data_IF_432703468450
#
_entry.id   IF_432703468450
#
_cell.length_a   1.000
_cell.length_b   1.000
_cell.length_c   1.000
_cell.angle_alpha   90.00
_cell.angle_beta   90.00
_cell.angle_gamma   90.00
#
_symmetry.space_group_name_H-M   'P 1'
#
loop_
_entity.id
_entity.type
_entity.pdbx_description
1 polymer ?
#
# COMPACT_ATOMS: atom_id res chain seq x y z
N UNK A 1 -1.76 39.22 66.43
CA UNK A 1 -0.41 39.07 65.57
C UNK A 1 0.59 37.49 65.88
N UNK A 2 0.16 36.99 64.68
CA UNK A 2 0.49 35.68 64.97
C UNK A 2 2.22 35.65 64.25
N UNK A 3 3.24 35.35 64.99
CA UNK A 3 4.15 35.07 64.95
C UNK A 3 4.95 34.03 65.64
N UNK A 4 4.46 32.71 65.03
CA UNK A 4 5.28 31.87 65.18
C UNK A 4 5.09 30.91 63.97
N UNK A 5 6.51 30.43 63.63
CA UNK A 5 7.31 29.31 62.44
C UNK A 5 7.32 29.34 61.34
N UNK A 6 8.67 30.06 61.16
CA UNK A 6 9.01 30.11 59.41
C UNK A 6 10.21 28.50 59.35
N UNK A 7 9.99 27.28 60.37
CA UNK A 7 10.44 26.11 60.46
C UNK A 7 9.49 25.48 59.43
N UNK A 8 8.60 25.17 58.97
CA UNK A 8 8.05 24.19 58.35
C UNK A 8 7.86 24.98 56.91
N UNK A 9 8.81 26.50 56.13
CA UNK A 9 8.78 26.53 55.49
C UNK A 9 10.41 26.07 54.63
N UNK A 10 10.93 26.08 55.59
CA UNK A 10 12.19 24.92 55.03
C UNK A 10 12.85 23.94 54.84
N UNK A 11 11.61 23.14 55.10
CA UNK A 11 11.48 21.65 54.72
C UNK A 11 11.03 21.19 53.34
N UNK A 12 9.77 22.76 52.87
CA UNK A 12 9.12 22.56 51.78
C UNK A 12 9.65 22.91 50.35
N UNK A 13 10.91 23.43 50.97
CA UNK A 13 11.89 24.60 49.39
C UNK A 13 12.75 23.12 49.24
N UNK A 14 13.29 22.18 50.00
CA UNK A 14 14.47 21.20 49.40
C UNK A 14 13.83 20.39 48.74
N UNK A 15 12.21 20.02 48.62
CA UNK A 15 11.53 19.56 47.56
C UNK A 15 11.34 19.96 46.16
N UNK A 16 12.13 21.22 45.67
CA UNK A 16 11.57 22.00 44.57
C UNK A 16 12.86 22.55 43.81
N UNK A 17 13.89 21.80 44.11
CA UNK A 17 15.42 21.75 43.88
C UNK A 17 16.35 20.79 43.21
N UNK A 18 15.34 19.72 43.61
CA UNK A 18 15.73 18.65 42.40
C UNK A 18 14.82 18.71 40.99
N UNK A 19 15.72 19.73 40.74
CA UNK A 19 15.24 19.85 39.31
C UNK A 19 14.90 18.27 38.74
N UNK A 20 13.56 17.97 38.20
CA UNK A 20 13.37 17.00 37.05
C UNK A 20 14.53 17.34 36.10
N UNK A 21 15.42 16.30 36.52
CA UNK A 21 16.50 15.93 35.16
C UNK A 21 15.36 15.15 34.18
N UNK A 22 14.82 15.67 33.12
CA UNK A 22 14.41 15.22 32.32
C UNK A 22 15.35 13.72 32.26
N UNK A 23 14.85 12.59 32.80
CA UNK A 23 15.27 11.53 32.80
C UNK A 23 15.24 11.30 31.66
N UNK A 24 16.32 11.66 30.61
CA UNK A 24 16.55 11.07 29.10
C UNK A 24 16.42 9.54 29.02
N UNK A 25 15.30 8.81 28.46
CA UNK A 25 15.26 7.55 29.00
C UNK A 25 16.68 7.18 27.84
N UNK A 26 17.48 6.33 28.61
CA UNK A 26 19.21 5.96 27.87
C UNK A 26 18.40 5.33 26.94
N UNK A 27 18.71 5.89 25.65
CA UNK A 27 19.00 5.16 24.21
C UNK A 27 19.25 4.00 24.52
N UNK A 28 18.04 3.55 24.13
CA UNK A 28 18.30 1.56 23.99
C UNK A 28 18.28 0.65 22.75
N UNK A 29 18.68 1.81 21.39
CA UNK A 29 18.95 1.33 20.56
C UNK A 29 17.64 0.89 19.50
N UNK A 30 18.31 0.73 18.07
CA UNK A 30 16.75 0.46 16.92
C UNK A 30 17.39 -0.83 16.36
N UNK A 31 15.97 -1.84 15.63
CA UNK A 31 16.32 -3.08 15.05
C UNK A 31 15.10 -2.60 14.17
N UNK A 32 15.41 -2.50 12.89
CA UNK A 32 14.81 -2.62 11.20
C UNK A 32 15.04 -3.95 10.28
N UNK A 33 14.14 -4.46 10.02
CA UNK A 33 14.52 -5.94 9.35
C UNK A 33 13.55 -5.60 8.12
N UNK A 34 13.42 -5.42 6.96
CA UNK A 34 12.96 -5.20 5.66
C UNK A 34 12.36 -6.79 5.15
N UNK A 35 10.96 -6.80 4.73
CA UNK A 35 10.45 -8.34 4.09
C UNK A 35 11.58 -9.27 3.26
N UNK A 36 11.84 -10.19 3.64
CA UNK A 36 12.38 -11.33 2.80
C UNK A 36 11.69 -11.90 2.11
N UNK A 37 11.65 -12.07 0.65
CA UNK A 37 10.95 -12.30 -0.51
C UNK A 37 12.13 -13.25 -0.88
N UNK A 38 10.97 -14.53 -1.42
CA UNK A 38 11.82 -15.52 -1.91
C UNK A 38 11.14 -16.40 -2.84
N UNK A 39 12.08 -17.21 -4.00
CA UNK A 39 10.88 -17.95 -5.20
C UNK A 39 9.71 -18.76 -5.02
N UNK A 40 9.08 -19.24 -5.80
CA UNK A 40 8.07 -20.24 -5.89
C UNK A 40 9.22 -21.22 -5.89
N UNK A 41 10.08 -21.65 -5.99
CA UNK A 41 10.58 -22.93 -6.18
C UNK A 41 11.07 -23.53 -4.55
N UNK A 42 11.44 -24.39 -4.23
CA UNK A 42 11.91 -25.00 -3.24
C UNK A 42 13.17 -24.47 -3.55
N UNK A 43 14.06 -24.84 -2.21
CA UNK A 43 15.33 -24.23 -2.24
C UNK A 43 15.70 -22.92 -2.34
N UNK A 44 14.51 -21.81 -2.86
CA UNK A 44 15.19 -20.94 -3.10
C UNK A 44 15.06 -19.98 -1.67
N UNK A 45 16.21 -18.92 -2.17
CA UNK A 45 16.90 -18.36 -0.87
C UNK A 45 17.08 -16.69 -0.90
N UNK A 46 17.13 -15.93 -0.15
CA UNK A 46 16.96 -14.25 0.17
C UNK A 46 17.90 -14.19 1.58
N UNK A 47 18.61 -13.66 1.14
CA UNK A 47 19.29 -12.46 2.23
C UNK A 47 19.25 -11.58 2.21
N UNK A 48 18.81 -11.03 3.49
CA UNK A 48 18.40 -9.57 3.94
C UNK A 48 19.41 -9.27 5.12
N UNK A 49 19.55 -7.95 5.09
CA UNK A 49 20.57 -7.39 6.05
C UNK A 49 19.66 -6.42 7.34
N UNK A 50 19.78 -6.82 8.42
CA UNK A 50 19.13 -5.90 9.60
C UNK A 50 19.23 -4.59 9.93
N UNK A 51 19.03 -3.96 9.78
CA UNK A 51 19.08 -2.10 10.14
C UNK A 51 19.34 -2.18 11.74
N UNK A 52 20.32 -1.98 12.04
CA UNK A 52 20.67 -1.61 13.63
C UNK A 52 21.62 -1.25 14.45
N UNK A 53 22.04 -0.48 15.01
CA UNK A 53 22.53 -0.13 15.80
C UNK A 53 23.04 -0.73 17.28
N UNK A 54 22.58 -1.67 17.71
CA UNK A 54 22.37 -2.93 18.80
C UNK A 54 23.72 -3.66 18.63
N UNK A 55 24.67 -3.79 19.24
CA UNK A 55 25.82 -4.89 19.35
C UNK A 55 25.46 -6.28 19.43
N UNK A 56 24.22 -6.41 19.92
CA UNK A 56 23.86 -7.72 20.09
C UNK A 56 23.26 -8.97 19.23
N UNK A 57 24.10 -10.01 19.18
CA UNK A 57 23.50 -11.18 18.32
C UNK A 57 21.84 -11.11 17.90
N UNK A 58 21.09 -11.32 16.61
CA UNK A 58 20.13 -11.44 16.31
C UNK A 58 19.93 -12.74 16.90
N UNK A 59 18.23 -13.53 17.52
CA UNK A 59 18.40 -14.51 17.60
C UNK A 59 16.70 -14.93 17.35
N UNK A 60 16.58 -16.33 16.76
CA UNK A 60 15.28 -16.55 16.26
C UNK A 60 14.24 -16.84 17.40
N UNK A 61 12.69 -16.21 17.46
CA UNK A 61 12.34 -16.71 18.56
C UNK A 61 11.19 -17.74 18.23
N UNK A 62 10.54 -17.35 16.83
CA UNK A 62 9.56 -18.46 16.48
C UNK A 62 9.27 -17.89 14.85
N UNK A 63 9.05 -18.91 14.16
CA UNK A 63 7.91 -18.31 13.11
C UNK A 63 7.20 -18.71 13.03
N UNK A 64 5.76 -18.06 12.85
CA UNK A 64 4.33 -17.74 12.67
C UNK A 64 4.22 -17.97 11.42
N UNK A 65 3.68 -19.18 10.83
CA UNK A 65 2.94 -19.61 9.54
C UNK A 65 1.36 -19.37 9.55
N UNK A 66 0.35 -19.02 10.16
CA UNK A 66 -0.58 -19.16 10.64
C UNK A 66 -1.31 -20.36 10.52
N UNK A 67 -2.84 -20.41 11.46
CA UNK A 67 -3.62 -21.85 11.78
C UNK A 67 -3.40 -22.29 10.81
N UNK A 68 -3.07 -23.87 10.47
CA UNK A 68 -3.31 -24.91 9.86
C UNK A 68 -2.65 -24.95 8.45
N UNK A 69 -1.15 -23.91 8.57
CA UNK A 69 -0.14 -23.82 7.78
C UNK A 69 1.16 -24.65 7.94
N UNK A 70 1.62 -25.47 6.97
CA UNK A 70 2.65 -26.28 7.17
C UNK A 70 3.62 -25.54 7.38
N UNK A 71 4.43 -25.99 8.01
CA UNK A 71 6.03 -25.22 7.95
C UNK A 71 6.54 -25.03 6.38
N UNK A 72 7.18 -24.08 5.78
CA UNK A 72 7.69 -23.58 4.40
C UNK A 72 9.04 -23.29 4.41
N UNK A 73 9.70 -22.80 5.75
CA UNK A 73 10.61 -21.61 5.29
C UNK A 73 11.18 -21.95 6.48
N UNK A 74 12.90 -22.09 6.93
CA UNK A 74 13.91 -21.53 7.31
C UNK A 74 14.56 -20.53 7.47
N UNK A 75 15.14 -20.05 8.43
CA UNK A 75 15.69 -19.05 8.79
C UNK A 75 16.78 -19.17 9.55
N UNK A 76 18.38 -18.36 9.05
CA UNK A 76 19.37 -18.44 9.78
C UNK A 76 20.39 -17.22 9.96
N UNK A 77 20.94 -16.91 10.93
CA UNK A 77 21.51 -15.65 11.34
C UNK A 77 22.96 -15.83 11.16
N UNK A 78 23.60 -14.63 10.69
CA UNK A 78 25.30 -14.34 10.31
C UNK A 78 25.61 -13.18 10.77
N UNK A 79 25.87 -12.35 12.21
CA UNK A 79 25.46 -11.44 12.51
C UNK A 79 24.42 -10.59 11.95
N UNK A 80 24.48 -9.57 11.24
CA UNK A 80 23.26 -8.78 10.67
C UNK A 80 22.44 -9.38 9.66
N UNK A 81 23.00 -10.21 8.61
CA UNK A 81 22.63 -11.30 7.66
C UNK A 81 21.70 -11.98 7.75
N UNK A 82 20.61 -12.31 7.14
CA UNK A 82 19.30 -13.17 7.81
C UNK A 82 19.19 -13.92 6.51
N UNK A 83 19.49 -15.17 6.10
CA UNK A 83 18.91 -15.73 5.02
C UNK A 83 17.91 -16.76 5.55
N UNK A 84 16.74 -16.71 4.52
CA UNK A 84 15.14 -17.24 4.58
C UNK A 84 15.66 -18.58 3.27
N UNK A 85 15.17 -19.59 3.68
CA UNK A 85 15.24 -20.66 2.48
C UNK A 85 13.94 -21.10 2.81
N UNK A 86 12.95 -21.25 1.42
CA UNK A 86 11.91 -22.25 1.40
C UNK A 86 12.36 -23.65 1.26
N UNK A 87 11.20 -24.07 2.10
CA UNK A 87 11.71 -25.70 2.49
C UNK A 87 11.03 -26.24 1.20
N UNK A 88 9.56 -25.65 1.22
CA UNK A 88 8.87 -26.20 0.13
C UNK A 88 8.57 -25.47 -1.01
N UNK A 89 8.19 -25.68 -1.84
CA UNK A 89 7.73 -24.79 -3.38
C UNK A 89 6.21 -24.33 -2.97
N UNK A 90 5.56 -23.03 -3.34
CA UNK A 90 4.74 -22.82 -3.61
C UNK A 90 3.98 -22.93 -4.91
N UNK A 91 2.98 -24.24 -5.12
CA UNK A 91 2.37 -24.75 -6.31
C UNK A 91 1.30 -23.79 -6.10
N UNK A 92 0.55 -22.72 -5.33
CA UNK A 92 -1.03 -22.27 -5.56
C UNK A 92 -0.82 -21.00 -6.47
N UNK A 93 -2.06 -20.53 -6.89
CA UNK A 93 -2.15 -19.43 -7.72
C UNK A 93 -1.77 -17.67 -6.36
N UNK A 94 -1.46 -17.78 -5.61
CA UNK A 94 -0.85 -17.03 -4.71
C UNK A 94 0.06 -16.89 -3.68
N UNK A 95 0.89 -15.56 -3.15
CA UNK A 95 1.28 -15.84 -2.36
C UNK A 95 1.26 -16.57 -0.99
N UNK A 96 2.34 -16.68 0.06
CA UNK A 96 2.47 -17.17 1.12
C UNK A 96 2.93 -16.34 1.97
N UNK A 97 2.68 -15.86 3.02
CA UNK A 97 3.53 -15.23 4.30
C UNK A 97 3.84 -16.08 5.25
N UNK A 98 4.85 -16.09 6.07
CA UNK A 98 5.38 -16.44 7.47
C UNK A 98 6.09 -14.92 8.52
N UNK A 99 5.40 -14.96 9.56
CA UNK A 99 6.15 -13.75 9.89
C UNK A 99 7.22 -14.56 11.36
N UNK A 100 8.34 -13.47 11.02
CA UNK A 100 9.33 -14.40 11.71
C UNK A 100 9.79 -13.27 12.85
N UNK A 101 9.33 -13.90 14.33
CA UNK A 101 9.67 -13.10 15.09
C UNK A 101 11.20 -13.35 15.84
N UNK A 102 11.98 -12.27 15.76
CA UNK A 102 13.20 -12.24 16.76
C UNK A 102 13.91 -11.55 17.61
N UNK A 103 14.86 -11.54 18.26
CA UNK A 103 15.15 -10.91 19.31
C UNK A 103 16.29 -10.18 19.15
N UNK A 104 17.00 -8.84 19.62
CA UNK A 104 17.67 -8.20 19.21
C UNK A 104 17.96 -7.81 20.47
N UNK A 105 19.03 -7.88 21.60
CA UNK A 105 19.55 -7.21 22.87
C UNK A 105 17.92 -7.60 23.83
N UNK A 106 17.28 -6.74 24.27
CA UNK A 106 16.11 -6.55 24.90
C UNK A 106 15.29 -6.26 24.27
N UNK A 107 15.30 -5.70 22.97
CA UNK A 107 14.22 -5.86 21.64
C UNK A 107 13.92 -7.00 20.91
N UNK A 108 12.37 -6.86 21.24
CA UNK A 108 11.36 -8.21 20.28
C UNK A 108 11.04 -7.45 18.95
N UNK A 109 11.19 -7.81 17.96
CA UNK A 109 10.46 -7.20 16.53
C UNK A 109 10.00 -8.18 15.65
N UNK A 110 9.33 -8.13 14.42
CA UNK A 110 9.27 -9.49 13.68
C UNK A 110 9.53 -8.30 11.51
N UNK A 111 9.93 -9.70 10.73
CA UNK A 111 9.62 -9.47 9.78
C UNK A 111 9.13 -9.98 9.15
N UNK A 112 8.25 -10.13 7.75
CA UNK A 112 7.95 -10.91 6.73
C UNK A 112 8.78 -11.76 5.77
N UNK A 113 8.58 -13.18 6.04
CA UNK A 113 8.97 -13.95 4.78
C UNK A 113 7.97 -13.81 3.75
N UNK A 114 7.81 -13.45 2.94
CA UNK A 114 6.76 -13.71 1.55
C UNK A 114 7.47 -15.09 0.65
N UNK A 115 6.94 -15.95 0.13
CA UNK A 115 7.23 -16.76 -0.56
C UNK A 115 6.05 -16.47 -1.86
N UNK A 116 7.12 -16.19 -3.47
CA UNK A 116 6.16 -15.63 -4.38
C UNK A 116 5.44 -17.15 -4.92
N UNK A 117 3.64 -17.04 -5.76
CA UNK A 117 3.58 -18.33 -6.46
C UNK A 117 4.36 -17.72 -7.72
N UNK A 118 4.22 -18.71 -8.81
CA UNK A 118 4.93 -18.98 -10.00
C UNK A 118 4.78 -17.83 -11.36
N UNK A 119 5.63 -16.85 -11.46
CA UNK A 119 5.44 -15.89 -12.72
C UNK A 119 5.24 -14.41 -11.59
N UNK A 120 5.11 -14.21 -10.24
CA UNK A 120 4.91 -13.18 -9.11
C UNK A 120 6.25 -12.16 -9.50
N UNK A 121 5.93 -11.22 -10.07
CA UNK A 121 6.66 -9.95 -10.51
C UNK A 121 6.17 -8.92 -9.08
N UNK A 122 5.06 -8.62 -9.16
CA UNK A 122 4.51 -7.76 -8.08
C UNK A 122 3.59 -8.00 -6.99
N UNK A 123 3.20 -6.84 -5.85
CA UNK A 123 2.71 -7.58 -4.58
C UNK A 123 1.82 -5.97 -4.52
N UNK A 124 0.33 -6.33 -4.34
CA UNK A 124 -0.30 -4.74 -4.15
C UNK A 124 -0.26 -4.58 -3.05
N UNK A 125 -0.36 -3.74 -2.56
CA UNK A 125 0.07 -2.90 -1.05
C UNK A 125 -1.78 -2.64 -0.29
N UNK A 126 -1.47 -3.01 0.75
CA UNK A 126 -2.85 -2.90 1.74
C UNK A 126 -2.93 -1.74 1.51
N UNK A 127 -4.82 -1.32 1.10
CA UNK A 127 -5.24 0.23 1.26
C UNK A 127 -5.40 0.25 2.76
N UNK A 128 -5.76 -0.75 3.47
CA UNK A 128 -6.11 -0.17 4.88
C UNK A 128 -5.97 0.99 5.65
N UNK A 129 -6.94 2.14 5.41
CA UNK A 129 -6.56 3.09 6.29
C UNK A 129 -6.41 4.21 5.19
N UNK A 130 -6.20 4.06 3.62
CA UNK A 130 -6.20 5.25 2.99
C UNK A 130 -7.48 5.66 2.66
N UNK A 131 -7.42 6.87 1.89
CA UNK A 131 -8.09 7.75 2.44
C UNK A 131 -8.33 8.58 0.68
N UNK A 132 -9.05 8.97 0.00
CA UNK A 132 -9.33 9.81 -1.56
C UNK A 132 -10.43 11.00 -1.35
N UNK A 133 -10.07 11.66 -2.44
CA UNK A 133 -10.77 12.61 -2.59
C UNK A 133 -10.73 13.05 -4.04
N UNK A 134 -11.65 14.09 -4.75
CA UNK A 134 -11.57 14.32 -6.12
C UNK A 134 -12.36 16.10 -6.55
N UNK A 135 -11.98 16.19 -7.52
CA UNK A 135 -13.12 17.15 -7.96
C UNK A 135 -14.36 17.10 -7.60
N UNK A 136 -14.98 15.78 -7.80
CA UNK A 136 -16.56 15.84 -7.79
C UNK A 136 -16.72 15.03 -7.22
N UNK A 137 -17.75 14.65 -7.30
CA UNK A 137 -18.45 13.07 -6.46
C UNK A 137 -20.16 13.42 -6.95
N UNK A 138 -20.86 11.95 -7.51
CA UNK A 138 -22.04 11.85 -7.34
C UNK A 138 -22.34 11.03 -5.90
N UNK A 139 -23.50 11.93 -5.13
CA UNK A 139 -23.39 11.50 -3.98
C UNK A 139 -24.72 9.93 -3.49
N UNK A 140 -24.25 9.45 -3.09
CA UNK A 140 -25.15 7.71 -2.89
C UNK A 140 -26.03 7.24 -4.31
N UNK A 141 -24.53 6.81 -5.38
CA UNK A 141 -24.84 6.26 -6.15
C UNK A 141 -23.74 5.03 -6.14
N UNK A 142 -22.56 4.61 -6.45
CA UNK A 142 -21.65 3.92 -6.24
C UNK A 142 -20.60 3.45 -4.99
N UNK A 143 -20.88 4.23 -4.20
CA UNK A 143 -19.81 4.64 -3.03
C UNK A 143 -19.23 5.48 -2.63
N UNK A 144 -18.58 6.29 -3.42
CA UNK A 144 -18.23 7.41 -3.43
C UNK A 144 -16.83 7.10 -3.60
N UNK A 145 -15.88 8.17 -2.68
CA UNK A 145 -14.29 7.56 -3.13
C UNK A 145 -13.79 6.38 -2.03
N UNK A 146 -14.65 6.34 -1.15
CA UNK A 146 -14.10 4.50 -0.14
C UNK A 146 -14.08 3.71 -1.10
N UNK A 147 -15.24 4.12 -2.17
CA UNK A 147 -15.09 2.56 -3.24
C UNK A 147 -13.70 2.07 -4.04
N UNK A 148 -12.89 3.22 -4.13
CA UNK A 148 -11.74 3.02 -4.57
C UNK A 148 -10.52 2.04 -4.17
N UNK A 149 -10.86 1.68 -3.01
CA UNK A 149 -10.34 0.57 -2.31
C UNK A 149 -10.95 -0.58 -1.40
N UNK A 150 -11.91 -1.28 -2.38
CA UNK A 150 -12.47 -2.70 -2.60
C UNK A 150 -12.08 -3.35 -3.80
N UNK A 151 -12.39 -4.43 -3.43
CA UNK A 151 -12.12 -5.45 -4.79
C UNK A 151 -13.58 -5.43 -5.77
N UNK A 152 -14.78 -4.72 -5.02
CA UNK A 152 -15.73 -4.86 -5.90
C UNK A 152 -15.96 -3.98 -6.55
N UNK A 153 -16.56 -4.32 -7.70
CA UNK A 153 -16.33 -3.43 -9.08
C UNK A 153 -17.92 -2.60 -9.05
N UNK A 154 -18.96 -3.26 -8.72
CA UNK A 154 -20.26 -2.66 -8.43
C UNK A 154 -20.51 -1.61 -7.83
N UNK A 155 -18.89 -1.76 -6.37
CA UNK A 155 -18.81 0.03 -5.83
C UNK A 155 -17.98 0.51 -6.37
N UNK A 156 -18.14 1.82 -7.30
CA UNK A 156 -17.17 2.61 -7.67
C UNK A 156 -17.64 4.26 -7.53
N UNK A 157 -16.62 5.24 -7.82
CA UNK A 157 -16.35 6.54 -7.95
C UNK A 157 -16.86 6.96 -8.84
N UNK A 158 -18.31 7.72 -9.29
CA UNK A 158 -19.03 8.82 -9.78
C UNK A 158 -18.29 9.89 -10.48
N UNK A 159 -18.22 10.35 -11.30
CA UNK A 159 -18.33 11.77 -11.57
C UNK A 159 -19.76 12.14 -11.45
N UNK A 160 -19.75 13.61 -11.25
CA UNK A 160 -21.14 14.29 -10.98
C UNK A 160 -21.76 14.30 -12.18
N UNK A 161 -23.33 13.78 -12.36
CA UNK A 161 -24.12 13.88 -13.64
C UNK A 161 -25.09 14.42 -13.56
N UNK A 162 -25.78 15.51 -12.70
CA UNK A 162 -26.52 16.24 -12.08
C UNK A 162 -26.64 17.67 -13.64
N UNK A 163 -25.30 17.67 -13.73
CA UNK A 163 -25.03 18.62 -14.79
C UNK A 163 -24.37 18.61 -15.58
N UNK A 164 -24.06 18.62 -17.03
CA UNK A 164 -22.72 18.17 -17.85
C UNK A 164 -21.74 18.91 -16.97
N UNK A 165 -20.78 18.06 -16.65
CA UNK A 165 -19.00 18.11 -15.94
C UNK A 165 -17.93 18.16 -16.87
N UNK A 166 -17.52 18.93 -17.66
CA UNK A 166 -16.48 18.64 -18.76
C UNK A 166 -15.12 17.97 -17.97
N UNK A 167 -14.95 16.94 -18.36
CA UNK A 167 -13.44 16.83 -18.05
C UNK A 167 -12.44 17.80 -18.17
N UNK A 168 -11.70 18.05 -17.23
CA UNK A 168 -11.10 17.09 -16.45
C UNK A 168 -11.62 16.92 -14.95
N UNK A 169 -11.53 15.34 -14.93
CA UNK A 169 -11.42 15.13 -13.65
C UNK A 169 -10.50 14.64 -12.85
N UNK A 170 -10.30 14.47 -11.49
CA UNK A 170 -9.41 14.67 -10.62
C UNK A 170 -9.54 13.38 -9.48
N UNK A 171 -9.26 12.34 -9.07
CA UNK A 171 -8.71 11.68 -7.85
C UNK A 171 -7.66 11.92 -6.98
N UNK A 172 -7.67 12.14 -5.85
CA UNK A 172 -6.40 12.16 -5.80
C UNK A 172 -6.67 11.03 -4.54
N UNK A 173 -5.61 10.24 -4.39
CA UNK A 173 -5.48 9.04 -3.02
C UNK A 173 -4.22 9.40 -2.22
N UNK A 174 -4.41 9.33 -0.63
CA UNK A 174 -3.37 9.88 -0.03
C UNK A 174 -3.20 7.77 0.66
N UNK A 175 -1.94 7.72 0.30
CA UNK A 175 -1.69 6.16 0.88
C UNK A 175 -1.06 6.40 2.30
N UNK A 176 -1.43 7.67 3.16
CA UNK A 176 -0.80 7.87 4.38
C UNK A 176 0.64 6.73 4.92
N UNK A 177 1.80 6.74 3.93
CA UNK A 177 3.27 6.36 4.15
C UNK A 177 3.39 6.68 2.42
N UNK A 178 4.67 6.67 2.48
CA UNK A 178 5.47 6.74 1.15
C UNK A 178 5.64 5.22 1.06
N UNK A 179 5.63 4.98 -0.22
CA UNK A 179 5.26 3.82 -0.92
C UNK A 179 6.25 4.07 -2.08
N UNK A 180 7.31 2.75 -2.39
CA UNK A 180 7.62 2.50 -4.06
C UNK A 180 6.51 1.85 -4.81
N UNK A 181 6.09 3.20 -5.47
CA UNK A 181 4.97 2.28 -6.71
C UNK A 181 5.82 1.55 -7.58
N UNK A 182 5.26 0.40 -8.39
CA UNK A 182 6.32 -0.30 -9.60
C UNK A 182 4.92 -0.26 -10.57
N UNK A 183 3.68 -0.29 -10.34
CA UNK A 183 2.27 -0.60 -10.76
C UNK A 183 1.08 0.15 -10.19
N UNK A 184 -0.12 0.29 -10.95
CA UNK A 184 -1.22 0.60 -10.86
C UNK A 184 -1.90 -0.33 -11.43
N UNK A 185 -3.06 -0.17 -11.18
CA UNK A 185 -4.76 -1.42 -11.78
C UNK A 185 -5.43 -0.44 -11.40
N UNK A 186 -6.11 -0.15 -12.55
CA UNK A 186 -7.36 0.86 -12.39
C UNK A 186 -8.31 0.34 -13.02
N UNK A 187 -9.39 0.04 -11.94
CA UNK A 187 -10.74 -0.85 -11.88
C UNK A 187 -12.04 0.26 -13.03
N UNK A 188 -12.07 -0.97 -13.48
CA UNK A 188 -14.18 -0.27 -14.76
C UNK A 188 -15.02 -0.53 -13.52
N UNK A 189 -15.90 0.62 -13.15
CA UNK A 189 -17.57 -0.47 -12.89
C UNK A 189 -17.66 -1.29 -13.38
N UNK A 190 -18.32 -2.30 -12.43
CA UNK A 190 -19.25 -3.57 -13.48
C UNK A 190 -20.83 -3.53 -13.15
N UNK A 191 -21.34 -3.86 -13.61
CA UNK A 191 -23.03 -3.50 -13.83
C UNK A 191 -23.18 -4.77 -14.71
N UNK A 192 -24.21 -5.20 -14.17
CA UNK A 192 -25.15 -6.87 -15.13
C UNK A 192 -24.14 -7.56 -15.90
N UNK A 193 -22.89 -8.11 -15.02
CA UNK A 193 -21.67 -8.58 -16.24
C UNK A 193 -20.99 -7.81 -17.04
N UNK A 194 -21.35 -6.39 -17.59
CA UNK A 194 -20.52 -5.77 -18.28
C UNK A 194 -19.65 -4.54 -17.92
N UNK A 195 -18.68 -4.20 -18.01
CA UNK A 195 -17.18 -3.67 -18.09
C UNK A 195 -17.97 -2.57 -18.56
N UNK A 196 -17.79 -1.02 -17.93
CA UNK A 196 -18.07 0.08 -18.70
C UNK A 196 -16.81 1.14 -18.55
N UNK A 197 -16.58 0.89 -20.05
CA UNK A 197 -15.46 1.70 -20.38
C UNK A 197 -15.87 3.14 -20.61
N UNK A 198 -16.29 3.85 -19.68
CA UNK A 198 -16.57 5.66 -19.58
C UNK A 198 -15.25 6.34 -19.47
N UNK A 199 -14.40 6.01 -18.95
CA UNK A 199 -13.05 6.96 -19.51
C UNK A 199 -12.16 6.03 -19.98
N UNK A 200 -12.01 7.40 -21.17
CA UNK A 200 -11.09 7.50 -22.16
C UNK A 200 -9.65 7.84 -22.37
N UNK A 201 -9.34 8.44 -21.93
CA UNK A 201 -7.82 9.07 -20.99
C UNK A 201 -7.43 8.84 -19.71
N UNK A 202 -6.78 8.90 -19.45
CA UNK A 202 -5.94 8.80 -18.03
C UNK A 202 -4.59 9.42 -17.84
N UNK A 203 -4.15 10.86 -17.08
CA UNK A 203 -2.95 10.51 -16.89
C UNK A 203 -3.04 9.90 -15.26
N UNK A 204 -1.92 9.78 -14.93
CA UNK A 204 -1.48 9.15 -13.54
C UNK A 204 -0.20 9.91 -12.55
N UNK A 205 -0.11 10.75 -11.85
CA UNK A 205 0.96 11.59 -11.35
C UNK A 205 1.00 11.12 -9.67
N UNK A 206 2.35 11.22 -9.43
CA UNK A 206 2.38 10.56 -7.94
C UNK A 206 3.07 11.87 -7.42
N UNK A 207 3.21 11.89 -6.02
CA UNK A 207 3.50 12.84 -5.41
C UNK A 207 4.54 12.49 -3.26
N UNK A 208 5.20 12.97 -3.32
CA UNK A 208 5.70 12.48 -1.99
C UNK A 208 4.71 13.61 -1.01
N UNK A 209 4.84 14.72 -1.49
CA UNK A 209 3.87 16.27 -0.89
C UNK A 209 2.78 16.19 -0.37
N UNK A 210 2.20 16.03 -1.86
CA UNK A 210 0.85 16.06 -1.84
C UNK A 210 0.31 17.66 -2.93
N UNK A 211 1.91 18.27 -3.32
CA UNK A 211 1.53 19.66 -3.83
C UNK A 211 2.42 19.75 -4.86
N UNK A 212 3.79 18.45 -5.04
CA UNK A 212 4.27 18.67 -6.52
C UNK A 212 4.43 17.20 -7.27
N UNK A 213 3.81 17.69 -7.91
CA UNK A 213 3.14 16.05 -9.03
C UNK A 213 3.72 15.88 -10.42
N UNK A 214 4.35 14.60 -10.21
CA UNK A 214 5.20 13.74 -11.55
C UNK A 214 4.15 12.94 -12.34
N UNK A 215 3.95 13.67 -13.65
CA UNK A 215 3.49 12.37 -14.42
C UNK A 215 4.39 11.27 -14.36
N UNK A 216 3.48 9.76 -14.14
CA UNK A 216 4.18 8.46 -13.86
C UNK A 216 4.07 7.28 -15.02
N UNK A 217 2.74 8.00 -15.50
CA UNK A 217 2.11 6.97 -16.50
C UNK A 217 0.50 7.49 -16.90
N UNK A 218 0.05 6.94 -18.03
CA UNK A 218 -1.39 7.47 -18.98
C UNK A 218 -1.61 6.27 -19.52
N UNK A 219 -3.06 5.76 -19.52
CA UNK A 219 -3.87 5.11 -20.62
C UNK A 219 -4.78 6.00 -21.23
N UNK A 220 -5.37 4.82 -22.75
CA UNK A 220 -5.88 5.32 -23.21
C UNK A 220 -7.03 4.03 -23.40
N UNK A 221 -8.23 4.13 -23.60
CA UNK A 221 -9.47 3.51 -24.30
C UNK A 221 -10.26 3.55 -24.69
N UNK A 222 -9.91 3.95 -26.32
CA UNK A 222 -11.07 4.37 -26.78
C UNK A 222 -12.01 3.25 -27.57
N UNK A 223 -13.41 3.83 -27.49
CA UNK A 223 -14.25 2.98 -28.22
C UNK A 223 -14.94 3.75 -29.77
N UNK A 224 -15.32 2.75 -30.99
CA UNK A 224 -15.43 1.37 -31.06
C UNK A 224 -14.09 0.72 -30.19
N UNK A 225 -13.94 -0.24 -29.47
CA UNK A 225 -12.89 -1.08 -29.61
C UNK A 225 -12.65 -2.69 -30.10
N UNK A 226 -11.65 -3.02 -30.92
CA UNK A 226 -12.01 -4.64 -30.93
C UNK A 226 -11.02 -5.41 -29.89
N UNK A 227 -11.68 -6.26 -29.29
CA UNK A 227 -11.50 -7.52 -28.50
C UNK A 227 -10.42 -8.30 -29.08
N UNK A 228 -9.76 -9.45 -28.43
CA UNK A 228 -8.81 -10.37 -28.90
C UNK A 228 -9.31 -11.39 -29.85
N UNK A 229 -10.55 -11.58 -29.96
CA UNK A 229 -11.44 -12.30 -30.49
C UNK A 229 -11.75 -11.88 -31.86
N UNK A 230 -11.81 -10.44 -31.97
CA UNK A 230 -12.44 -9.79 -33.51
C UNK A 230 -13.34 -8.94 -33.11
N UNK A 231 -14.29 -8.81 -32.00
CA UNK A 231 -15.44 -8.28 -31.94
C UNK A 231 -15.55 -7.12 -31.92
N UNK A 232 -15.89 -6.12 -32.63
CA UNK A 232 -15.63 -4.90 -32.15
C UNK A 232 -17.52 -4.53 -31.31
N UNK A 233 -16.37 -3.85 -30.24
CA UNK A 233 -17.49 -3.56 -29.17
C UNK A 233 -17.93 -1.95 -29.08
N UNK A 234 -18.88 -1.16 -28.86
CA UNK A 234 -19.47 0.30 -29.08
C UNK A 234 -20.06 0.50 -28.36
N UNK A 235 -19.82 -0.29 -27.19
CA UNK A 235 -20.13 0.46 -25.85
C UNK A 235 -20.06 -1.21 -24.75
N UNK A 236 -20.57 0.08 -23.24
CA UNK A 236 -20.35 -1.20 -22.35
C UNK A 236 -20.11 -3.03 -22.16
N UNK A 237 -19.44 -3.57 -22.23
CA UNK A 237 -19.44 -5.08 -22.65
C UNK A 237 -18.72 -6.08 -21.81
N UNK A 238 -18.94 -7.38 -21.62
CA UNK A 238 -17.87 -8.13 -21.05
C UNK A 238 -17.17 -8.51 -21.30
N UNK A 239 -17.03 -7.93 -22.63
CA UNK A 239 -15.73 -8.19 -23.66
C UNK A 239 -14.73 -7.12 -23.53
N UNK A 240 -15.05 -6.03 -22.61
CA UNK A 240 -13.98 -4.82 -22.34
C UNK A 240 -13.02 -5.63 -21.21
N UNK A 241 -12.31 -5.38 -20.85
CA UNK A 241 -11.16 -5.69 -19.66
C UNK A 241 -11.72 -4.73 -18.38
N UNK A 242 -11.53 -5.69 -17.38
CA UNK A 242 -12.11 -5.47 -16.04
C UNK A 242 -11.30 -4.12 -15.48
N UNK A 243 -9.86 -4.10 -15.89
CA UNK A 243 -9.06 -3.01 -15.18
C UNK A 243 -8.12 -2.66 -16.11
N UNK A 244 -7.45 -1.62 -16.49
CA UNK A 244 -6.23 -1.10 -17.35
C UNK A 244 -5.15 -1.42 -16.11
N UNK A 245 -3.83 -1.82 -16.58
CA UNK A 245 -2.92 -2.33 -15.98
C UNK A 245 -1.74 -1.39 -16.01
N UNK A 246 -1.22 -0.39 -15.45
CA UNK A 246 -0.28 0.49 -15.94
C UNK A 246 0.99 0.27 -15.24
N UNK A 247 2.23 -0.34 -16.03
CA UNK A 247 3.24 -0.73 -15.32
C UNK A 247 4.14 0.23 -15.58
N UNK A 248 4.75 0.95 -14.74
CA UNK A 248 5.62 1.78 -14.57
C UNK A 248 7.31 1.57 -15.14
N UNK A 249 7.96 2.24 -15.79
CA UNK A 249 9.36 2.28 -16.57
C UNK A 249 10.16 1.46 -15.56
N UNK A 250 9.97 2.49 -14.52
CA UNK A 250 10.97 2.34 -12.98
C UNK A 250 10.04 2.90 -11.51
N UNK A 251 10.53 2.11 -10.39
CA UNK A 251 9.62 2.58 -9.19
C UNK A 251 9.89 3.77 -8.67
N UNK A 252 8.79 4.05 -8.40
CA UNK A 252 8.70 5.41 -8.06
C UNK A 252 8.33 5.75 -6.61
N UNK A 253 9.27 6.71 -5.64
CA UNK A 253 8.29 6.65 -4.43
C UNK A 253 7.69 7.81 -4.17
N UNK A 254 6.23 7.22 -3.84
CA UNK A 254 5.45 8.22 -3.37
C UNK A 254 4.27 8.19 -2.35
N UNK A 255 3.72 8.79 -2.00
CA UNK A 255 2.45 9.00 -0.97
C UNK A 255 1.29 9.04 -1.19
N UNK A 256 0.88 9.88 -2.67
CA UNK A 256 -0.22 10.70 -3.22
C UNK A 256 0.48 9.91 -4.43
N UNK A 257 -1.01 9.57 -5.06
CA UNK A 257 -1.56 9.21 -6.40
C UNK A 257 -2.45 9.84 -6.85
N UNK A 258 -2.78 10.49 -7.78
CA UNK A 258 -3.37 11.59 -8.88
C UNK A 258 -3.94 11.03 -10.21
N UNK A 259 -4.81 10.30 -10.20
CA UNK A 259 -5.57 10.35 -11.57
C UNK A 259 -6.33 11.37 -12.10
N UNK A 260 -5.89 11.99 -13.19
CA UNK A 260 -6.06 12.99 -14.01
C UNK A 260 -7.29 12.54 -15.17
N UNK A 261 -8.56 12.51 -15.36
CA UNK A 261 -9.44 11.80 -16.47
C UNK A 261 -9.52 12.90 -17.39
N UNK A 262 -8.69 13.09 -18.22
CA UNK A 262 -9.23 14.31 -18.93
C UNK A 262 -9.72 14.03 -20.68
N UNK A 263 -10.35 12.75 -20.39
CA UNK A 263 -11.79 12.63 -21.92
C UNK A 263 -12.44 10.98 -21.24
N UNK A 264 -13.48 11.23 -21.98
CA UNK A 264 -15.19 10.04 -21.97
C UNK A 264 -15.18 9.42 -22.81
N UNK A 265 -15.61 8.37 -22.97
CA UNK A 265 -15.98 7.67 -24.15
C UNK A 265 -17.82 8.35 -24.49
N UNK A 266 -18.29 9.00 -23.39
CA UNK A 266 -19.37 9.88 -23.57
C UNK A 266 -19.41 11.46 -24.06
N UNK A 267 -20.84 12.16 -24.70
CA UNK A 267 -20.59 13.17 -24.85
C UNK A 267 -21.28 14.04 -23.41
N UNK A 268 -21.08 13.35 -22.48
CA UNK A 268 -21.44 14.19 -21.12
C UNK A 268 -20.52 14.68 -20.06
N UNK A 269 -19.30 13.93 -20.35
CA UNK A 269 -17.86 14.07 -19.57
C UNK A 269 -17.96 13.41 -18.28
N UNK A 270 -18.97 12.43 -18.33
CA UNK A 270 -18.99 11.52 -16.93
C UNK A 270 -18.49 10.45 -16.96
N UNK A 271 -17.77 10.04 -16.18
CA UNK A 271 -16.85 8.93 -15.74
C UNK A 271 -16.83 8.19 -14.35
N UNK A 272 -16.26 6.87 -14.36
CA UNK A 272 -16.31 5.95 -13.21
C UNK A 272 -15.10 5.30 -12.99
N UNK A 273 -14.83 5.06 -11.55
CA UNK A 273 -13.51 4.11 -11.29
C UNK A 273 -14.40 3.58 -10.07
N UNK A 274 -14.04 2.15 -10.32
CA UNK A 274 -14.00 1.35 -9.49
C UNK A 274 -13.02 1.14 -8.52
N UNK A 275 -11.62 1.26 -8.27
CA UNK A 275 -10.77 0.86 -7.98
C UNK A 275 -9.49 1.90 -8.28
N UNK A 276 -8.38 1.88 -7.37
CA UNK A 276 -7.16 2.11 -8.03
C UNK A 276 -5.75 1.78 -6.90
N UNK A 277 -5.68 0.01 -7.60
CA UNK A 277 -4.68 -0.37 -6.78
C UNK A 277 -3.01 0.24 -6.86
N UNK A 278 -2.25 -0.16 -6.30
CA UNK A 278 -0.68 0.20 -6.21
C UNK A 278 0.35 -0.98 -6.00
N UNK A 279 1.13 -1.23 -6.72
CA UNK A 279 1.72 -2.42 -6.40
C UNK A 279 3.68 -1.96 -6.12
N UNK A 280 4.20 -2.39 -5.27
CA UNK A 280 5.69 -2.54 -5.34
C UNK A 280 6.07 -3.85 -6.28
N UNK A 281 7.41 -3.60 -7.07
CA UNK A 281 7.93 -4.92 -7.05
C UNK A 281 8.59 -6.25 -6.43
N UNK A 282 9.16 -7.06 -6.90
CA UNK A 282 9.15 -8.11 -5.79
C UNK A 282 10.56 -8.76 -6.77
#
# INVERSE_FOLDING_TARGET
>A
MKKLSYLMLFFLSAFLLGGCADTEQPYVGYITIKRAVVEAAANSTATITADTDIDSPIELKSIDFGEGVEEWCTVAFNGRDITVTATQANTGDNYRTATVNVKCGYWQTSFTVLQKYEGQEYLQYDWTGWTATGSDVQENDGGGYSSLFTEDRTEFWHSYYGEPTPCPHWLLIDMQKELECSRFAIGRREAGGNNYPSVKHMNIYTSTDGENFEQVGEFTFELPWTAPDGTVVEDNSPLVPAEEVITLDAPVTARYVRLEITATNNDTGVCQVAYCKVYEKL
#
